data_IF_187803932469
#
_entry.id   IF_187803932469
#
_cell.length_a   1.000
_cell.length_b   1.000
_cell.length_c   1.000
_cell.angle_alpha   90.00
_cell.angle_beta   90.00
_cell.angle_gamma   90.00
#
_symmetry.space_group_name_H-M   'P 1'
#
loop_
_entity.id
_entity.type
_entity.pdbx_description
1 polymer ?
#
# COMPACT_ATOMS: atom_id res chain seq x y z
N UNK A 1 0.90 -17.05 7.26
CA UNK A 1 -0.22 -16.53 6.02
C UNK A 1 -0.47 -15.37 6.70
N UNK A 2 -1.28 -15.08 7.56
CA UNK A 2 -1.74 -13.89 8.34
C UNK A 2 -0.94 -12.77 8.09
N UNK A 3 0.63 -12.76 8.91
CA UNK A 3 1.38 -11.58 8.45
C UNK A 3 1.26 -11.39 6.73
N UNK A 4 1.95 -11.80 6.10
CA UNK A 4 1.53 -11.48 4.91
C UNK A 4 0.24 -10.84 4.48
N UNK A 5 -0.91 -11.20 5.13
CA UNK A 5 -1.62 -10.28 4.22
C UNK A 5 -2.20 -9.00 5.14
N UNK A 6 -1.86 -8.57 6.05
CA UNK A 6 -1.53 -7.50 7.44
C UNK A 6 -0.61 -6.79 6.58
N UNK A 7 0.67 -6.95 5.46
CA UNK A 7 1.53 -6.12 5.01
C UNK A 7 1.04 -6.04 3.80
N UNK A 8 -0.32 -7.03 2.95
CA UNK A 8 -0.60 -6.18 1.67
C UNK A 8 -1.52 -5.49 2.49
N UNK A 9 -2.61 -5.22 3.22
CA UNK A 9 -3.25 -4.32 3.62
C UNK A 9 -2.72 -2.82 3.80
N UNK A 10 -1.42 -2.71 4.16
CA UNK A 10 -0.77 -1.89 4.54
C UNK A 10 -0.53 -0.85 3.23
N UNK A 11 0.07 -2.04 1.98
CA UNK A 11 0.52 -1.49 0.47
C UNK A 11 -0.53 -1.42 -0.08
N UNK A 12 -2.03 -1.65 -0.01
CA UNK A 12 -3.21 -1.28 -0.52
C UNK A 12 -3.71 -0.10 -0.47
N UNK A 13 -3.55 -0.01 1.10
CA UNK A 13 -3.70 1.26 1.56
C UNK A 13 -3.01 2.71 1.55
N UNK A 14 -1.65 2.15 0.97
CA UNK A 14 -0.88 3.32 0.61
C UNK A 14 -0.93 3.76 -0.85
N UNK A 15 -1.07 2.67 -1.86
CA UNK A 15 -2.03 2.92 -3.31
C UNK A 15 -2.94 3.55 -3.21
N UNK A 16 -3.90 2.93 -2.32
CA UNK A 16 -5.26 3.66 -2.41
C UNK A 16 -5.18 5.41 -2.13
N UNK A 17 -4.34 5.66 -1.27
CA UNK A 17 -4.13 7.19 -0.88
C UNK A 17 -3.28 7.69 -1.77
N UNK A 18 -2.10 7.69 -2.56
CA UNK A 18 -2.07 8.35 -3.46
C UNK A 18 -2.78 8.34 -4.84
N UNK A 19 -3.80 7.49 -5.20
CA UNK A 19 -4.52 7.02 -5.85
C UNK A 19 -5.94 8.06 -6.10
N UNK A 20 -6.05 8.68 -4.60
CA UNK A 20 -7.14 9.03 -4.44
C UNK A 20 -6.79 10.73 -4.01
N UNK A 21 -5.67 10.50 -4.02
CA UNK A 21 -4.99 12.80 -3.83
C UNK A 21 -4.09 13.19 -5.20
N UNK A 22 -4.60 12.10 -6.19
CA UNK A 22 -3.65 12.70 -7.30
C UNK A 22 -4.94 11.94 -8.35
N UNK A 23 -6.22 11.67 -7.92
CA UNK A 23 -7.22 11.73 -9.02
C UNK A 23 -7.15 10.15 -9.92
N UNK A 24 -5.86 9.41 -9.61
CA UNK A 24 -5.33 8.38 -10.72
C UNK A 24 -4.14 8.72 -11.47
N UNK A 25 -4.00 10.01 -11.15
CA UNK A 25 -2.26 10.21 -12.23
C UNK A 25 -1.40 10.27 -11.36
N UNK A 26 0.03 9.44 -11.41
CA UNK A 26 0.53 9.29 -10.39
C UNK A 26 1.51 10.16 -10.96
N UNK A 27 2.60 10.87 -9.54
CA UNK A 27 3.52 11.98 -10.09
C UNK A 27 5.28 11.51 -9.36
N UNK A 28 5.94 12.90 -9.46
CA UNK A 28 7.13 12.15 -8.88
C UNK A 28 7.11 11.64 -7.34
N UNK A 29 6.01 12.13 -7.05
CA UNK A 29 5.73 12.07 -5.29
C UNK A 29 5.22 10.64 -5.18
N UNK A 30 4.53 9.86 -5.90
CA UNK A 30 3.34 9.19 -5.85
C UNK A 30 4.48 7.86 -4.95
N UNK A 31 5.39 7.54 -5.57
CA UNK A 31 6.73 6.27 -5.11
C UNK A 31 6.72 7.12 -3.77
N UNK A 32 7.30 7.97 -3.44
CA UNK A 32 7.23 8.98 -2.34
C UNK A 32 6.32 8.47 -0.90
N UNK A 33 5.46 8.94 -1.63
CA UNK A 33 4.02 8.43 -0.65
C UNK A 33 3.66 7.00 -0.48
N UNK A 34 3.64 6.27 -1.33
CA UNK A 34 3.44 4.68 -1.09
C UNK A 34 4.40 4.20 0.22
N UNK A 35 5.57 4.15 -0.69
CA UNK A 35 6.55 3.89 0.41
C UNK A 35 6.58 4.52 2.10
N UNK A 36 6.11 5.87 1.72
CA UNK A 36 6.11 6.42 3.10
C UNK A 36 4.87 5.66 3.92
N UNK A 37 3.82 5.93 3.65
CA UNK A 37 2.69 5.24 4.14
C UNK A 37 2.80 3.80 4.36
N UNK A 38 2.95 2.82 3.68
CA UNK A 38 3.06 1.51 3.76
C UNK A 38 4.15 1.51 5.00
N UNK A 39 3.83 0.68 6.44
CA UNK A 39 4.95 0.43 7.28
C UNK A 39 5.91 -0.71 6.63
N UNK A 40 5.09 -1.27 6.15
CA UNK A 40 6.30 -2.73 5.68
C UNK A 40 7.20 -2.25 4.75
N UNK A 41 6.83 -0.92 3.12
CA UNK A 41 7.67 -0.80 2.75
C UNK A 41 8.97 0.33 3.10
N UNK A 42 8.44 1.40 4.23
CA UNK A 42 9.17 2.25 5.31
C UNK A 42 9.81 1.58 6.03
N UNK A 43 9.62 0.65 6.92
CA UNK A 43 10.52 0.61 7.97
C UNK A 43 10.54 -1.66 8.32
N UNK A 44 10.22 -2.19 7.13
CA UNK A 44 10.52 -3.51 7.19
C UNK A 44 9.20 -3.83 8.74
N UNK A 45 7.90 -3.08 9.28
CA UNK A 45 7.56 -3.51 10.02
C UNK A 45 6.61 -4.95 9.52
N UNK A 46 6.49 -6.01 10.63
CA UNK A 46 5.87 -7.23 10.71
C UNK A 46 4.74 -6.64 11.51
N UNK A 47 3.46 -6.77 11.16
CA UNK A 47 2.23 -7.16 12.14
C UNK A 47 1.70 -8.66 12.22
N UNK A 48 1.73 -8.95 13.44
CA UNK A 48 1.78 -10.88 13.78
C UNK A 48 0.16 -10.64 14.13
N UNK A 49 -0.65 -9.41 14.97
CA UNK A 49 -1.63 -10.09 16.12
C UNK A 49 -2.74 -9.45 15.86
N UNK A 50 -3.41 -8.31 14.90
CA UNK A 50 -4.57 -7.32 14.92
C UNK A 50 -4.36 -6.77 13.71
N UNK A 51 -5.51 -6.67 12.76
CA UNK A 51 -5.41 -5.62 11.54
C UNK A 51 -5.94 -4.13 12.22
N UNK A 52 -6.47 -4.05 13.30
CA UNK A 52 -7.00 -2.52 13.75
C UNK A 52 -5.20 -1.98 14.11
N UNK A 53 -4.63 -2.66 14.54
CA UNK A 53 -2.41 -2.05 14.86
C UNK A 53 -2.46 -1.62 13.38
N UNK A 54 -2.38 -2.01 12.41
CA UNK A 54 -2.30 -1.87 11.36
C UNK A 54 -3.12 -0.46 10.95
N UNK A 55 -4.37 -0.68 10.99
CA UNK A 55 -5.28 0.50 10.76
C UNK A 55 -4.90 1.92 11.40
N UNK A 56 -4.58 1.57 12.92
CA UNK A 56 -3.99 2.68 13.59
C UNK A 56 -2.86 3.28 13.43
N UNK A 57 -1.81 2.36 12.91
CA UNK A 57 -0.31 2.47 12.48
C UNK A 57 -0.78 3.84 10.71
N UNK A 58 -1.43 3.02 10.03
CA UNK A 58 -1.85 3.73 8.48
C UNK A 58 -2.47 5.43 8.82
N UNK A 59 -3.62 5.60 9.63
CA UNK A 59 -4.08 6.39 9.92
C UNK A 59 -3.18 7.52 10.34
N UNK A 60 -1.95 7.12 11.50
CA UNK A 60 -0.96 8.13 12.06
C UNK A 60 -0.04 8.34 11.15
N UNK A 61 -0.13 7.46 10.10
CA UNK A 61 1.07 7.82 9.08
C UNK A 61 0.56 8.47 7.97
N UNK A 62 -0.86 8.87 7.71
CA UNK A 62 -1.01 9.21 6.61
C UNK A 62 -1.72 11.11 7.48
N UNK A 63 -1.43 11.01 8.67
CA UNK A 63 -1.60 12.18 9.02
C UNK A 63 -0.41 12.63 9.77
N UNK A 64 1.10 12.51 9.22
CA UNK A 64 2.12 12.37 9.84
C UNK A 64 2.66 12.91 8.42
N UNK A 65 2.70 11.74 7.39
CA UNK A 65 3.87 12.00 6.38
C UNK A 65 3.12 13.18 5.27
N UNK A 66 2.36 12.38 4.62
CA UNK A 66 1.75 13.10 3.15
C UNK A 66 1.59 14.58 3.25
N UNK A 67 1.13 14.92 1.58
CA UNK A 67 1.05 16.32 1.83
C UNK A 67 -0.29 17.03 2.43
N UNK A 68 -1.32 15.93 2.08
CA UNK A 68 -2.51 16.25 2.61
C UNK A 68 -2.87 15.18 4.00
N UNK A 69 -2.79 16.38 5.24
CA UNK A 69 -3.18 15.50 6.38
C UNK A 69 -4.29 15.24 7.09
N UNK A 70 -4.80 14.88 6.62
CA UNK A 70 -6.87 14.85 6.73
C UNK A 70 -7.32 13.56 7.48
N UNK A 71 -7.61 13.61 8.86
CA UNK A 71 -8.71 12.38 9.45
C UNK A 71 -9.57 12.00 8.42
N UNK A 72 -10.47 12.63 7.83
CA UNK A 72 -11.64 12.13 7.12
C UNK A 72 -11.21 11.64 5.69
N UNK A 73 -10.55 12.21 5.03
CA UNK A 73 -9.65 11.37 3.76
C UNK A 73 -8.64 10.53 4.57
N UNK A 74 -8.03 10.08 5.41
CA UNK A 74 -8.04 8.63 5.96
C UNK A 74 -9.01 7.51 6.02
N UNK A 75 -10.17 7.74 6.18
CA UNK A 75 -11.75 7.04 6.63
C UNK A 75 -11.60 6.72 5.24
N UNK A 76 -11.76 7.67 4.35
CA UNK A 76 -12.39 7.33 2.80
C UNK A 76 -11.27 6.05 2.44
N UNK A 77 -10.28 6.91 2.30
CA UNK A 77 -8.86 5.65 2.05
C UNK A 77 -9.26 4.01 2.50
N UNK A 78 -9.39 4.69 3.52
CA UNK A 78 -9.62 2.42 4.44
C UNK A 78 -10.74 2.37 3.85
N UNK A 79 -12.35 2.54 3.62
CA UNK A 79 -13.32 2.30 2.66
C UNK A 79 -12.60 1.78 1.49
N UNK A 80 -12.12 3.09 0.20
CA UNK A 80 -11.55 2.65 -0.78
C UNK A 80 -10.27 1.13 -1.03
N UNK A 81 -9.86 1.03 0.34
CA UNK A 81 -8.98 -0.31 0.57
C UNK A 81 -9.75 -1.66 0.59
N UNK A 82 -10.88 -1.37 1.37
CA UNK A 82 -12.09 -2.31 1.60
C UNK A 82 -12.45 -2.68 0.30
N UNK A 83 -13.29 -2.20 -0.48
CA UNK A 83 -13.13 -2.23 -1.84
C UNK A 83 -12.57 -2.74 -2.79
N UNK A 84 -11.13 -2.32 -2.38
CA UNK A 84 -10.64 -2.93 -3.40
C UNK A 84 -10.47 -4.61 -3.50
N UNK A 85 -10.10 -4.71 -1.85
CA UNK A 85 -10.50 -6.31 -1.73
C UNK A 85 -11.40 -6.88 -1.63
N UNK A 86 -12.79 -6.48 -1.91
CA UNK A 86 -14.07 -6.62 -2.43
C UNK A 86 -13.99 -7.09 -3.86
N UNK A 87 -13.25 -6.71 -4.31
CA UNK A 87 -13.30 -6.59 -6.23
C UNK A 87 -12.22 -7.74 -6.56
N UNK A 88 -11.99 -8.48 -5.68
CA UNK A 88 -11.31 -9.86 -5.59
C UNK A 88 -9.67 -9.87 -6.31
N UNK A 89 -9.23 -11.00 -6.55
CA UNK A 89 -7.66 -11.10 -6.34
C UNK A 89 -6.83 -10.53 -7.53
N UNK A 90 -7.70 -10.53 -8.88
CA UNK A 90 -7.07 -10.05 -9.99
C UNK A 90 -6.61 -8.22 -10.11
N UNK A 91 -8.28 -7.59 -9.25
CA UNK A 91 -8.19 -6.30 -9.47
C UNK A 91 -6.99 -5.78 -8.25
N UNK A 92 -6.60 -6.61 -7.44
CA UNK A 92 -5.57 -6.19 -6.42
C UNK A 92 -4.23 -6.85 -7.27
N UNK A 93 -4.20 -8.13 -7.91
CA UNK A 93 -2.92 -7.79 -8.77
C UNK A 93 -2.59 -6.60 -9.45
N UNK A 94 -3.59 -6.19 -10.35
CA UNK A 94 -3.44 -4.88 -11.09
C UNK A 94 -3.06 -3.84 -10.10
N UNK A 95 -3.57 -3.16 -8.82
CA UNK A 95 -2.67 -2.48 -7.80
C UNK A 95 -1.49 -2.68 -7.84
N UNK A 96 -1.16 -4.15 -7.11
CA UNK A 96 -0.19 -4.30 -6.53
C UNK A 96 1.33 -4.14 -8.10
N UNK A 97 0.68 -4.46 -9.20
CA UNK A 97 1.71 -4.41 -10.44
C UNK A 97 1.69 -2.80 -11.11
N UNK A 98 0.71 -2.32 -10.52
CA UNK A 98 1.16 -0.79 -10.32
C UNK A 98 1.73 0.43 -9.37
N UNK A 99 1.93 -0.22 -8.45
CA UNK A 99 2.86 -0.21 -7.12
C UNK A 99 4.24 -0.44 -7.46
N UNK A 100 3.66 -1.81 -8.40
CA UNK A 100 5.60 -2.29 -8.92
C UNK A 100 6.20 -1.45 -9.87
N UNK A 101 5.85 -0.85 -10.70
CA UNK A 101 5.73 -0.30 -11.45
C UNK A 101 6.20 1.21 -11.53
N UNK A 102 5.47 1.72 -10.05
CA UNK A 102 5.95 2.85 -9.79
C UNK A 102 7.42 3.18 -9.12
N UNK A 103 7.92 1.84 -8.13
CA UNK A 103 8.69 1.71 -7.33
C UNK A 103 10.04 1.38 -8.60
N UNK A 104 9.94 0.85 -9.34
CA UNK A 104 10.95 0.58 -10.74
C UNK A 104 11.44 1.74 -10.99
N UNK A 105 10.47 2.75 -11.23
CA UNK A 105 10.61 4.40 -12.26
C UNK A 105 11.83 4.78 -11.14
N UNK A 106 11.88 4.79 -9.68
CA UNK A 106 12.45 5.73 -9.04
C UNK A 106 13.80 4.76 -8.42
N UNK A 107 14.96 5.33 -8.57
CA UNK A 107 16.00 5.13 -8.07
C UNK A 107 16.23 5.74 -6.75
N UNK A 108 16.13 5.31 -4.88
CA UNK A 108 16.91 3.80 -4.78
C UNK A 108 15.57 2.76 -4.87
N UNK A 109 14.10 2.87 -4.93
CA UNK A 109 12.90 2.39 -4.44
C UNK A 109 12.54 1.00 -5.24
N UNK A 110 13.49 0.71 -6.58
CA UNK A 110 13.16 -0.40 -6.95
C UNK A 110 13.87 -1.81 -6.36
N UNK A 111 14.83 -1.59 -4.85
CA UNK A 111 15.11 -2.59 -4.36
C UNK A 111 13.83 -2.83 -3.36
N UNK A 112 12.86 -2.50 -3.12
CA UNK A 112 11.38 -2.50 -2.32
C UNK A 112 10.84 -3.77 -3.13
N UNK A 113 10.66 -3.53 -4.19
CA UNK A 113 10.11 -4.32 -5.11
C UNK A 113 11.06 -5.83 -5.75
N UNK A 114 12.05 -6.08 -5.17
CA UNK A 114 13.05 -7.40 -5.02
C UNK A 114 12.36 -7.27 -3.53
N UNK A 115 12.11 -6.49 -2.58
CA UNK A 115 12.45 -7.57 -0.88
C UNK A 115 11.02 -8.06 -1.02
N UNK A 116 10.04 -7.16 -1.26
CA UNK A 116 8.71 -7.68 -1.02
C UNK A 116 7.62 -7.25 -2.30
N UNK A 117 7.63 -6.54 -3.47
CA UNK A 117 6.67 -6.41 -4.21
C UNK A 117 6.15 -7.50 -5.28
N UNK A 118 7.41 -8.36 -6.02
CA UNK A 118 7.34 -9.35 -6.41
C UNK A 118 7.36 -10.41 -6.04
N UNK A 119 7.26 -10.84 -4.24
CA UNK A 119 7.15 -11.52 -3.77
C UNK A 119 5.53 -11.65 -3.52
N UNK A 120 4.79 -10.48 -3.53
CA UNK A 120 3.21 -10.41 -3.01
C UNK A 120 2.59 -10.49 -4.24
N UNK A 121 3.09 -10.16 -5.86
CA UNK A 121 2.38 -10.60 -7.50
C UNK A 121 2.69 -11.91 -7.39
N UNK A 122 3.40 -12.59 -6.90
CA UNK A 122 3.61 -14.10 -7.15
C UNK A 122 2.74 -15.18 -6.06
N UNK A 123 2.91 -14.55 -4.89
CA UNK A 123 2.05 -15.12 -3.74
C UNK A 123 0.17 -15.49 -4.23
N UNK A 124 0.50 -14.14 -4.78
CA UNK A 124 -1.18 -13.74 -5.15
C UNK A 124 -1.60 -14.53 -6.71
N UNK A 125 -0.87 -14.49 -7.14
CA UNK A 125 -1.04 -15.45 -8.70
C UNK A 125 -1.29 -16.98 -8.23
N UNK A 126 -0.06 -17.21 -7.57
CA UNK A 126 -0.38 -18.86 -6.94
C UNK A 126 -1.05 -19.02 -6.00
N UNK A 127 -1.94 -18.59 -5.47
CA UNK A 127 -3.28 -18.83 -4.87
C UNK A 127 -4.29 -19.00 -5.14
N UNK A 128 -4.83 -20.38 -5.19
CA UNK A 128 -6.02 -21.02 -6.09
C UNK A 128 -7.03 -20.46 -5.35
#
# INVERSE_FOLDING_TARGET
ERVLLLGLVDIIFAYAYDNRINEGDNNSESAWCIRKLSPTLSWFEKFTDDVQEVVYCLYRRSLCYPLYRNYDLSVLVLRDTVDIFKNGKVYLLKCLLSVKKLLDSYEPYYILNNLYVTDYCVYKTLLR
#
